data_IF_000096969506
#
_entry.id   IF_000096969506
#
_cell.length_a   1.000
_cell.length_b   1.000
_cell.length_c   1.000
_cell.angle_alpha   90.00
_cell.angle_beta   90.00
_cell.angle_gamma   90.00
#
_symmetry.space_group_name_H-M   'P 1'
#
loop_
_entity.id
_entity.type
_entity.pdbx_description
1 polymer ?
#
# COMPACT_ATOMS: atom_id res chain seq x y z
N UNK A 1 2.88 7.71 -28.43
CA UNK A 1 3.46 7.81 -27.13
C UNK A 1 2.06 7.14 -26.25
N UNK A 2 1.95 6.55 -25.63
CA UNK A 2 0.91 6.39 -25.00
C UNK A 2 0.72 7.11 -22.95
N UNK A 3 0.58 8.49 -23.39
CA UNK A 3 0.27 9.03 -21.96
C UNK A 3 -0.18 8.89 -20.99
N UNK A 4 0.43 8.62 -19.68
CA UNK A 4 -0.49 8.04 -18.53
C UNK A 4 -0.46 9.50 -17.81
N UNK A 5 -1.59 9.90 -16.98
CA UNK A 5 -1.81 10.70 -16.26
C UNK A 5 -1.84 10.18 -14.66
N UNK A 6 -1.48 10.38 -13.90
CA UNK A 6 -1.75 10.02 -12.24
C UNK A 6 -3.38 10.65 -11.81
N UNK A 7 -3.73 9.73 -11.34
CA UNK A 7 -4.76 10.24 -10.04
C UNK A 7 -4.88 11.00 -8.97
N UNK A 8 -5.20 12.39 -9.35
CA UNK A 8 -4.39 13.65 -8.50
C UNK A 8 -6.10 13.48 -7.27
N UNK A 9 -7.24 13.43 -8.23
CA UNK A 9 -8.30 13.66 -7.06
C UNK A 9 -8.58 12.74 -6.01
N UNK A 10 -8.83 13.63 -4.57
CA UNK A 10 -8.55 12.44 -3.23
C UNK A 10 -10.28 12.23 -3.30
N UNK A 11 -11.15 12.31 -4.22
CA UNK A 11 -12.23 11.94 -4.01
C UNK A 11 -12.14 10.53 -4.77
N UNK A 12 -12.31 10.73 -6.12
CA UNK A 12 -11.56 9.36 -6.74
C UNK A 12 -11.49 8.57 -5.90
N UNK A 13 -10.25 8.85 -5.24
CA UNK A 13 -9.41 7.44 -4.53
C UNK A 13 -10.21 7.34 -3.39
N UNK A 14 -10.70 7.85 -2.79
CA UNK A 14 -12.24 6.91 -2.13
C UNK A 14 -13.34 6.52 -2.37
N UNK A 15 -13.34 6.89 -3.61
CA UNK A 15 -14.49 6.34 -4.28
C UNK A 15 -14.01 4.39 -4.68
N UNK A 16 -12.73 4.69 -5.27
CA UNK A 16 -12.05 3.35 -5.09
C UNK A 16 -11.60 2.37 -4.07
N UNK A 17 -11.50 3.06 -2.84
CA UNK A 17 -11.36 2.55 -1.39
C UNK A 17 -12.97 1.68 -1.37
N UNK A 18 -14.04 2.77 -1.46
CA UNK A 18 -15.20 2.04 -1.18
C UNK A 18 -15.32 0.69 -2.20
N UNK A 19 -15.38 0.92 -3.02
CA UNK A 19 -15.64 0.18 -4.17
C UNK A 19 -14.69 -1.13 -4.23
N UNK A 20 -13.64 -0.84 -3.72
CA UNK A 20 -12.85 -2.34 -3.21
C UNK A 20 -12.92 -2.74 -1.92
N UNK A 21 -13.25 -2.67 -0.88
CA UNK A 21 -13.50 -2.58 0.48
C UNK A 21 -14.78 -3.73 0.21
N UNK A 22 -15.73 -3.33 -0.41
CA UNK A 22 -17.11 -4.01 -0.75
C UNK A 22 -17.03 -5.38 -1.42
N UNK A 23 -15.80 -5.02 -2.72
CA UNK A 23 -15.62 -6.20 -3.45
C UNK A 23 -14.77 -7.27 -3.23
N UNK A 24 -13.83 -7.19 -2.42
CA UNK A 24 -12.55 -7.31 -2.19
C UNK A 24 -11.69 -7.13 -1.59
N UNK A 25 -11.34 -7.43 0.15
CA UNK A 25 -11.04 -7.13 1.33
C UNK A 25 -9.18 -6.72 0.90
N UNK A 26 -8.63 -8.14 0.09
CA UNK A 26 -7.13 -8.38 -0.25
C UNK A 26 -7.16 -7.24 -0.69
N UNK A 27 -8.19 -6.94 -2.11
CA UNK A 27 -7.33 -5.93 -2.85
C UNK A 27 -7.91 -4.48 -2.47
N UNK A 28 -8.47 -3.80 -1.49
CA UNK A 28 -8.43 -2.92 -0.90
C UNK A 28 -7.07 -2.88 0.50
N UNK A 29 -6.74 -3.46 0.53
CA UNK A 29 -5.70 -3.42 1.52
C UNK A 29 -4.10 -3.87 0.43
N UNK A 30 -4.14 -4.11 -0.80
CA UNK A 30 -3.13 -3.91 -1.13
C UNK A 30 -3.11 -2.37 -2.33
N UNK A 31 -4.23 -1.80 -2.42
CA UNK A 31 -4.30 -0.32 -2.76
C UNK A 31 -4.15 0.17 -1.54
N UNK A 32 -4.20 0.18 -0.51
CA UNK A 32 -3.90 1.03 0.42
C UNK A 32 -2.79 1.25 0.95
N UNK A 33 -2.27 -0.29 0.92
CA UNK A 33 -0.58 -0.44 0.96
C UNK A 33 0.12 0.30 0.05
N UNK A 34 -0.37 0.54 -1.56
CA UNK A 34 0.35 0.81 -2.57
C UNK A 34 0.30 2.12 -2.73
N UNK A 35 -0.89 3.48 -2.05
CA UNK A 35 -1.02 4.45 -2.07
C UNK A 35 -0.13 5.13 -1.08
N UNK A 36 0.39 4.37 0.12
CA UNK A 36 0.82 5.16 1.64
C UNK A 36 1.95 4.69 1.95
N UNK A 37 2.59 3.50 0.83
CA UNK A 37 3.67 3.53 1.02
C UNK A 37 4.80 3.57 -0.40
N UNK A 38 4.31 3.66 -1.37
CA UNK A 38 4.37 3.99 -3.17
C UNK A 38 5.75 2.51 -3.67
N UNK A 39 5.17 1.61 -2.50
CA UNK A 39 5.88 0.57 -3.25
C UNK A 39 5.58 -0.37 -4.17
N UNK A 40 6.27 -0.84 -5.23
CA UNK A 40 5.48 -1.80 -6.16
C UNK A 40 5.04 -3.25 -5.99
N UNK A 41 4.04 -3.57 -6.71
CA UNK A 41 3.17 -4.16 -6.41
C UNK A 41 4.10 -5.36 -5.88
N UNK A 42 4.64 -6.23 -6.98
CA UNK A 42 5.85 -7.07 -6.91
C UNK A 42 6.25 -6.88 -5.09
N UNK A 43 6.81 -6.03 -4.82
CA UNK A 43 7.27 -5.97 -3.18
C UNK A 43 5.99 -5.68 -2.12
N UNK A 44 5.00 -5.72 -2.77
CA UNK A 44 3.99 -5.47 -1.61
C UNK A 44 3.28 -6.75 -1.75
N UNK A 45 3.56 -7.85 -2.38
CA UNK A 45 3.18 -9.17 -2.30
C UNK A 45 4.05 -10.15 -1.48
N UNK A 46 5.22 -9.52 -0.92
CA UNK A 46 6.20 -10.31 -0.31
C UNK A 46 6.18 -10.00 1.00
N UNK A 47 5.56 -8.39 1.83
CA UNK A 47 5.64 -8.21 2.95
C UNK A 47 4.50 -9.49 3.39
N UNK A 48 5.63 -9.92 4.91
CA UNK A 48 4.78 -10.43 6.07
C UNK A 48 4.09 -9.75 6.56
N UNK A 49 3.15 -10.44 7.69
CA UNK A 49 2.64 -9.76 8.73
C UNK A 49 3.76 -8.70 9.91
N UNK A 50 4.78 -9.36 10.08
CA UNK A 50 6.01 -9.20 10.89
C UNK A 50 6.63 -8.07 10.20
N UNK A 51 6.42 -7.67 8.91
CA UNK A 51 7.08 -6.81 8.67
C UNK A 51 6.20 -5.42 8.23
N UNK A 52 5.11 -5.95 8.64
CA UNK A 52 4.34 -3.99 8.73
C UNK A 52 3.87 -4.27 10.26
N UNK A 53 4.06 -4.57 11.45
CA UNK A 53 3.92 -4.68 13.00
C UNK A 53 5.08 -3.49 13.13
N UNK A 54 4.64 -3.06 13.66
CA UNK A 54 5.44 -1.56 14.15
C UNK A 54 5.41 -0.24 13.93
N UNK A 55 6.50 0.76 13.68
CA UNK A 55 6.24 1.98 13.05
C UNK A 55 6.53 2.15 11.79
N UNK A 56 7.25 1.05 11.33
CA UNK A 56 8.25 1.10 10.06
C UNK A 56 7.99 -0.39 9.36
N UNK A 57 7.79 -0.18 7.97
CA UNK A 57 7.91 -1.23 7.71
C UNK A 57 9.48 -1.37 6.76
N UNK A 58 9.85 -2.21 7.09
CA UNK A 58 12.13 -2.56 6.44
C UNK A 58 11.77 -3.66 5.48
N UNK A 59 11.35 -3.48 4.49
CA UNK A 59 12.00 -4.18 3.57
C UNK A 59 13.50 -4.60 2.47
N UNK A 60 13.80 -5.44 1.79
CA UNK A 60 14.54 -5.26 0.61
C UNK A 60 13.92 -5.31 -0.95
N UNK A 61 14.23 -4.24 -1.52
CA UNK A 61 13.29 -3.92 -2.79
C UNK A 61 13.75 -4.99 -4.18
N UNK A 62 12.86 -5.76 -4.69
CA UNK A 62 13.24 -6.63 -5.65
C UNK A 62 14.36 -6.37 -6.83
N UNK A 63 13.51 -4.86 -7.15
CA UNK A 63 14.48 -4.45 -8.15
C UNK A 63 15.70 -3.97 -7.90
N UNK A 64 16.13 -3.21 -7.39
CA UNK A 64 17.53 -2.38 -6.81
C UNK A 64 18.27 -2.86 -6.06
N UNK A 65 17.49 -3.89 -4.99
CA UNK A 65 18.49 -4.91 -3.88
C UNK A 65 18.78 -3.54 -2.82
N UNK A 66 18.08 -2.98 -2.67
CA UNK A 66 18.35 -1.39 -1.91
C UNK A 66 17.51 -1.79 -0.74
N UNK A 67 17.53 -1.83 0.64
CA UNK A 67 16.74 -1.46 1.43
C UNK A 67 16.07 -0.12 1.95
N UNK A 68 14.68 -0.64 1.84
CA UNK A 68 14.20 0.69 2.55
C UNK A 68 13.11 0.79 3.70
N UNK A 69 13.21 1.48 4.21
CA UNK A 69 12.18 1.75 5.27
C UNK A 69 11.53 3.03 5.61
N UNK A 70 10.07 2.35 5.65
CA UNK A 70 8.74 3.67 5.35
C UNK A 70 7.62 3.29 6.86
N UNK A 71 7.93 4.48 6.70
CA UNK A 71 6.94 4.75 8.05
C UNK A 71 5.36 4.33 8.03
N UNK A 72 4.95 3.74 8.77
CA UNK A 72 3.34 3.28 8.98
C UNK A 72 2.66 4.86 9.36
N UNK A 73 2.34 5.14 7.96
CA UNK A 73 1.03 6.49 8.86
C UNK A 73 -0.11 6.30 9.79
N UNK A 74 -0.63 7.00 10.36
CA UNK A 74 -1.74 6.41 11.20
C UNK A 74 -2.78 6.16 10.58
N UNK A 75 -3.17 6.41 9.46
CA UNK A 75 -3.95 5.99 8.21
C UNK A 75 -3.50 4.56 8.37
N UNK A 76 -3.14 4.11 7.93
CA UNK A 76 -2.45 2.67 7.03
C UNK A 76 -2.78 1.80 8.33
N UNK A 77 -1.72 2.58 9.73
CA UNK A 77 -1.88 1.56 10.90
C UNK A 77 -3.45 1.56 11.47
N UNK A 78 -4.37 2.27 11.40
CA UNK A 78 -5.56 2.26 11.47
C UNK A 78 -6.41 1.04 10.82
N UNK A 79 -5.88 0.73 9.39
CA UNK A 79 -6.60 -0.16 8.74
C UNK A 79 -5.56 -1.75 8.73
N UNK A 80 -4.42 -1.83 9.05
CA UNK A 80 -3.60 -3.10 9.71
C UNK A 80 -3.97 -3.38 11.17
N UNK A 81 -4.34 -2.45 11.98
CA UNK A 81 -4.72 -2.84 13.26
C UNK A 81 -6.07 -3.96 13.14
N UNK A 82 -6.93 -4.09 12.14
CA UNK A 82 -7.62 -5.37 12.27
C UNK A 82 -7.22 -6.79 12.21
N UNK A 83 -6.05 -6.98 11.56
CA UNK A 83 -5.16 -7.90 11.57
C UNK A 83 -4.28 -8.18 12.66
#
# INVERSE_FOLDING_TARGET
MNFVQPIRDPEQIQQIKEYLKEKNERNYMLFVLGINTGLRISDILKLTVGDVQGSHISMREMKTGKQKRIQITSSLKRELKWF
#
